data_IF_301653508209
#
_entry.id   IF_301653508209
#
_cell.length_a   1.000
_cell.length_b   1.000
_cell.length_c   1.000
_cell.angle_alpha   90.00
_cell.angle_beta   90.00
_cell.angle_gamma   90.00
#
_symmetry.space_group_name_H-M   'P 1'
#
loop_
_entity.id
_entity.type
_entity.pdbx_description
1 polymer ?
#
# COMPACT_ATOMS: atom_id res chain seq x y z
N UNK A 1 25.34 -5.38 6.56
CA UNK A 1 25.07 -7.00 6.81
C UNK A 1 25.12 -8.18 5.40
N UNK A 2 25.35 -9.36 6.01
CA UNK A 2 25.14 -10.46 4.66
C UNK A 2 23.58 -10.30 4.14
N UNK A 3 23.81 -10.03 2.91
CA UNK A 3 22.62 -10.46 2.18
C UNK A 3 22.26 -12.54 2.33
N UNK A 4 21.06 -12.92 2.85
CA UNK A 4 20.90 -13.90 2.87
C UNK A 4 20.55 -14.48 1.23
N UNK A 5 20.82 -15.77 0.26
CA UNK A 5 20.07 -15.98 -1.21
C UNK A 5 19.80 -17.40 -1.26
N UNK A 6 19.09 -17.80 -1.37
CA UNK A 6 18.12 -19.20 -1.59
C UNK A 6 17.77 -18.96 -3.06
N UNK A 7 17.28 -20.41 -3.24
CA UNK A 7 16.16 -20.64 -4.62
C UNK A 7 15.29 -21.73 -4.12
N UNK A 8 14.42 -21.38 -4.77
CA UNK A 8 13.07 -22.62 -5.04
C UNK A 8 12.59 -23.24 -6.14
N UNK A 9 13.56 -24.03 -6.31
CA UNK A 9 13.09 -25.25 -7.94
C UNK A 9 11.83 -25.74 -7.55
N UNK A 10 11.17 -25.54 -8.89
CA UNK A 10 9.58 -26.38 -8.91
C UNK A 10 9.46 -26.42 -10.17
N UNK A 11 8.92 -27.98 -10.34
CA UNK A 11 8.04 -28.25 -11.75
C UNK A 11 6.82 -28.08 -11.81
N UNK A 12 6.11 -27.47 -12.87
CA UNK A 12 5.25 -27.84 -13.36
C UNK A 12 4.53 -28.69 -14.06
N UNK A 13 3.87 -29.53 -13.39
CA UNK A 13 3.17 -30.89 -14.14
C UNK A 13 2.11 -30.75 -15.35
N UNK A 14 2.25 -31.57 -16.33
CA UNK A 14 1.24 -31.09 -17.58
C UNK A 14 -0.39 -31.32 -17.01
N UNK A 15 -0.60 -30.15 -17.86
CA UNK A 15 -2.44 -30.01 -17.41
C UNK A 15 -2.98 -30.23 -18.86
N UNK A 16 -4.27 -30.31 -18.41
CA UNK A 16 -4.71 -30.68 -19.50
C UNK A 16 -5.13 -29.64 -21.05
N UNK A 17 -4.42 -28.02 -20.75
CA UNK A 17 -3.84 -27.69 -22.03
C UNK A 17 -2.68 -27.51 -22.34
N UNK A 18 -1.45 -28.33 -21.56
CA UNK A 18 -0.54 -28.47 -21.60
C UNK A 18 0.37 -30.02 -21.36
N UNK A 19 0.40 -31.07 -22.53
CA UNK A 19 1.64 -31.84 -22.21
C UNK A 19 2.84 -31.66 -21.49
N UNK A 20 3.69 -30.44 -21.46
CA UNK A 20 5.17 -30.45 -21.36
C UNK A 20 5.08 -29.76 -19.65
N UNK A 21 5.67 -30.73 -19.13
CA UNK A 21 6.24 -30.14 -18.13
C UNK A 21 7.66 -29.17 -17.82
N UNK A 22 6.96 -28.08 -17.52
CA UNK A 22 7.88 -27.08 -17.49
C UNK A 22 8.62 -26.87 -15.86
N UNK A 23 9.74 -26.58 -16.24
CA UNK A 23 10.70 -26.24 -14.55
C UNK A 23 10.54 -24.98 -14.34
N UNK A 24 11.09 -24.61 -13.33
CA UNK A 24 10.97 -23.27 -12.70
C UNK A 24 11.82 -22.62 -11.23
N UNK A 25 12.29 -21.57 -11.51
CA UNK A 25 13.10 -21.12 -9.99
C UNK A 25 12.95 -19.97 -9.50
N UNK A 26 12.66 -19.96 -8.84
CA UNK A 26 12.35 -18.03 -7.63
C UNK A 26 13.23 -18.62 -7.32
N UNK A 27 14.23 -16.97 -7.03
CA UNK A 27 15.09 -16.99 -6.47
C UNK A 27 15.01 -15.97 -5.48
N UNK A 28 15.12 -15.86 -3.95
CA UNK A 28 14.95 -14.70 -2.84
C UNK A 28 16.15 -14.60 -2.25
N UNK A 29 16.47 -13.33 -1.23
CA UNK A 29 16.88 -12.73 -0.59
C UNK A 29 16.38 -12.50 0.95
N UNK A 30 17.37 -12.63 1.93
CA UNK A 30 16.62 -11.86 2.72
C UNK A 30 18.14 -11.02 3.70
N UNK A 31 17.16 -9.93 3.76
CA UNK A 31 18.33 -8.70 4.63
C UNK A 31 17.52 -8.97 6.15
N UNK A 32 18.57 -9.70 7.05
CA UNK A 32 17.92 -9.49 8.36
C UNK A 32 17.90 -8.21 9.48
N UNK A 33 17.01 -8.05 10.14
CA UNK A 33 16.43 -6.66 11.01
C UNK A 33 17.47 -6.62 11.39
N UNK A 34 18.36 -5.68 12.40
CA UNK A 34 18.96 -5.15 13.21
C UNK A 34 18.86 -4.69 13.98
N UNK A 35 17.58 -4.45 13.96
CA UNK A 35 17.26 -3.28 15.37
C UNK A 35 15.95 -4.26 16.45
N UNK A 36 15.61 -5.26 15.56
CA UNK A 36 14.74 -5.90 16.16
C UNK A 36 14.63 -7.45 15.67
N UNK A 37 13.70 -8.27 16.87
CA UNK A 37 13.54 -9.72 16.37
C UNK A 37 12.86 -9.91 14.79
N UNK A 38 13.34 -11.16 13.76
CA UNK A 38 12.82 -11.21 12.90
C UNK A 38 11.53 -11.64 12.79
N UNK A 39 10.82 -11.20 13.12
CA UNK A 39 9.01 -11.27 13.55
C UNK A 39 8.22 -10.60 12.66
N UNK A 40 8.85 -9.74 11.79
CA UNK A 40 7.90 -9.58 10.66
C UNK A 40 8.52 -9.11 9.53
N UNK A 41 8.35 -8.73 8.47
CA UNK A 41 8.87 -8.89 7.17
C UNK A 41 8.68 -7.58 6.03
N UNK A 42 8.94 -7.18 5.04
CA UNK A 42 8.71 -6.35 4.24
C UNK A 42 8.88 -7.06 2.82
N UNK A 43 8.44 -7.17 1.66
CA UNK A 43 8.11 -8.06 0.61
C UNK A 43 8.52 -6.35 -0.33
N UNK A 44 9.68 -7.41 -0.99
CA UNK A 44 10.19 -6.51 -2.83
C UNK A 44 10.03 -7.16 -3.54
N UNK A 45 8.99 -7.51 -4.35
CA UNK A 45 8.73 -8.65 -5.77
C UNK A 45 8.92 -8.04 -6.89
N UNK A 46 9.56 -9.23 -7.45
CA UNK A 46 10.32 -8.61 -8.97
C UNK A 46 10.43 -9.60 -10.02
N UNK A 47 9.92 -9.68 -11.32
CA UNK A 47 9.81 -10.69 -12.15
C UNK A 47 11.47 -10.55 -13.30
N UNK A 48 11.47 -12.04 -13.21
CA UNK A 48 12.82 -12.37 -13.68
C UNK A 48 12.82 -11.79 -15.03
N UNK A 49 11.65 -11.38 -15.84
CA UNK A 49 11.59 -10.99 -16.88
C UNK A 49 12.43 -9.92 -17.22
N UNK A 50 12.23 -8.57 -16.58
CA UNK A 50 12.47 -7.30 -16.31
C UNK A 50 13.87 -6.85 -15.51
N UNK A 51 15.08 -6.89 -16.90
CA UNK A 51 16.76 -6.78 -16.17
C UNK A 51 16.23 -5.28 -15.01
N UNK A 52 15.54 -4.16 -16.05
CA UNK A 52 15.59 -2.95 -15.16
C UNK A 52 15.10 -3.22 -13.60
N UNK A 53 13.99 -3.77 -13.32
CA UNK A 53 13.26 -4.16 -11.85
C UNK A 53 14.21 -4.53 -11.11
N UNK A 54 15.10 -5.74 -12.36
CA UNK A 54 16.09 -6.70 -11.14
C UNK A 54 17.11 -5.56 -10.89
N UNK A 55 17.24 -4.66 -11.68
CA UNK A 55 18.88 -4.00 -11.27
C UNK A 55 18.28 -2.60 -10.00
N UNK A 56 17.31 -2.19 -10.43
CA UNK A 56 16.60 -1.52 -9.26
C UNK A 56 16.33 -2.34 -7.95
N UNK A 57 15.60 -3.52 -8.12
CA UNK A 57 15.82 -4.04 -6.22
C UNK A 57 17.24 -4.70 -6.32
N UNK A 58 18.28 -4.94 -6.68
CA UNK A 58 19.74 -5.75 -6.60
C UNK A 58 20.40 -4.20 -6.29
N UNK A 59 20.13 -2.90 -6.86
CA UNK A 59 20.44 -2.01 -5.90
C UNK A 59 20.33 -1.45 -4.71
N UNK A 60 18.87 -1.39 -5.29
CA UNK A 60 18.30 -1.17 -3.40
C UNK A 60 18.65 -2.14 -2.24
N UNK A 61 19.04 -3.66 -2.59
CA UNK A 61 19.58 -4.50 -1.52
C UNK A 61 21.00 -4.19 -1.03
N UNK A 62 21.87 -3.49 -1.97
CA UNK A 62 23.14 -3.24 -1.76
C UNK A 62 23.23 -1.77 -0.89
N UNK A 63 22.48 -1.03 -1.15
CA UNK A 63 22.14 0.10 -0.77
C UNK A 63 21.53 -0.13 0.96
N UNK A 64 20.81 -1.02 1.34
CA UNK A 64 20.05 -1.96 1.93
C UNK A 64 20.42 -2.39 3.38
N UNK A 65 21.45 -3.35 2.89
CA UNK A 65 22.22 -3.74 3.68
C UNK A 65 23.29 -3.52 4.44
N UNK A 66 23.96 -1.84 4.23
CA UNK A 66 24.66 -1.44 4.51
C UNK A 66 23.48 -0.37 5.89
N UNK A 67 22.69 -0.06 5.80
CA UNK A 67 21.80 0.70 7.08
C UNK A 67 21.34 -0.33 8.24
N UNK A 68 21.60 0.32 9.17
CA UNK A 68 20.95 -0.18 10.62
C UNK A 68 19.95 0.10 11.37
N UNK A 69 18.74 0.79 10.54
CA UNK A 69 17.44 1.56 11.17
C UNK A 69 16.52 0.59 10.56
N UNK A 70 16.91 -0.51 9.53
CA UNK A 70 15.65 -1.93 9.65
C UNK A 70 15.23 -2.58 10.82
N UNK A 71 13.88 -2.31 11.20
CA UNK A 71 13.41 -3.26 12.12
C UNK A 71 12.39 -4.10 11.72
N UNK A 72 12.85 -4.52 10.22
CA UNK A 72 11.93 -5.93 10.12
C UNK A 72 12.66 -6.46 8.48
N UNK A 73 12.29 -7.53 8.68
CA UNK A 73 13.59 -8.44 7.86
C UNK A 73 13.05 -7.72 5.99
N UNK A 74 13.48 -8.00 5.09
CA UNK A 74 13.82 -7.34 3.91
C UNK A 74 13.75 -8.32 3.05
N UNK A 75 12.83 -8.69 2.59
CA UNK A 75 12.69 -10.12 1.34
C UNK A 75 13.00 -9.45 0.19
N UNK A 76 13.69 -10.32 -0.81
CA UNK A 76 13.67 -9.92 -2.05
C UNK A 76 13.16 -11.01 -2.96
N UNK A 77 11.75 -11.10 -3.84
CA UNK A 77 11.54 -12.25 -4.46
C UNK A 77 11.94 -12.00 -6.01
N UNK A 78 12.55 -12.61 -6.61
CA UNK A 78 12.50 -12.93 -7.68
C UNK A 78 11.93 -13.95 -8.23
N UNK A 79 10.89 -13.05 -8.92
CA UNK A 79 9.22 -14.49 -9.39
C UNK A 79 9.75 -15.19 -11.05
N UNK A 80 9.57 -16.44 -11.13
CA UNK A 80 10.25 -16.99 -12.35
C UNK A 80 9.07 -16.56 -13.37
N UNK A 81 9.45 -16.18 -14.88
CA UNK A 81 8.89 -15.67 -15.88
C UNK A 81 7.97 -14.29 -15.33
N UNK A 82 7.47 -13.70 -13.81
CA UNK A 82 7.47 -12.49 -13.69
C UNK A 82 5.39 -13.45 -13.93
N UNK A 83 5.32 -14.91 -13.16
CA UNK A 83 3.93 -14.88 -13.33
C UNK A 83 3.00 -14.94 -11.93
N UNK A 84 2.27 -14.95 -12.00
CA UNK A 84 0.83 -14.89 -10.79
C UNK A 84 1.09 -16.33 -9.95
N UNK A 85 1.03 -17.58 -11.03
CA UNK A 85 1.55 -18.83 -10.66
C UNK A 85 2.74 -18.83 -9.82
N UNK A 86 3.95 -18.67 -10.41
CA UNK A 86 5.41 -18.84 -9.81
C UNK A 86 5.23 -18.14 -8.69
N UNK A 87 4.41 -17.03 -8.50
CA UNK A 87 4.46 -16.32 -7.15
C UNK A 87 3.78 -17.21 -6.11
N UNK A 88 2.79 -17.57 -6.32
CA UNK A 88 1.97 -18.39 -5.60
C UNK A 88 2.56 -19.67 -5.09
N UNK A 89 3.36 -20.11 -5.52
CA UNK A 89 4.33 -21.12 -5.16
C UNK A 89 5.37 -20.91 -4.15
N UNK A 90 5.62 -19.56 -4.22
CA UNK A 90 7.16 -19.59 -3.24
C UNK A 90 5.95 -18.59 -2.29
N UNK A 91 5.19 -18.48 -2.64
CA UNK A 91 3.87 -17.87 -1.27
C UNK A 91 3.09 -19.11 -0.46
N UNK A 92 3.03 -20.14 -1.12
CA UNK A 92 2.16 -20.97 -0.15
C UNK A 92 3.45 -21.82 0.79
N UNK A 93 4.62 -22.06 -0.19
CA UNK A 93 5.73 -22.34 0.57
C UNK A 93 5.85 -21.67 1.84
N UNK A 94 6.32 -20.71 1.70
CA UNK A 94 6.44 -19.05 2.78
C UNK A 94 5.60 -19.28 3.88
N UNK A 95 4.36 -19.53 3.63
CA UNK A 95 3.23 -19.83 4.39
C UNK A 95 2.75 -21.33 5.03
N UNK A 96 3.56 -21.98 4.60
CA UNK A 96 3.88 -23.97 5.25
C UNK A 96 2.51 -24.47 4.87
N UNK A 97 1.55 -23.62 3.57
CA UNK A 97 0.56 -24.48 2.86
C UNK A 97 0.86 -25.37 1.65
N UNK A 98 -0.03 -26.54 1.81
CA UNK A 98 0.47 -27.72 0.83
C UNK A 98 0.34 -26.99 -0.69
N UNK A 99 0.35 -27.69 -1.27
CA UNK A 99 0.97 -27.32 -2.86
C UNK A 99 -0.37 -27.62 -3.49
N UNK A 100 -1.14 -27.05 -4.31
CA UNK A 100 -1.84 -27.25 -5.69
C UNK A 100 -1.35 -28.25 -6.15
N UNK A 101 -2.17 -29.17 -6.53
CA UNK A 101 -2.38 -30.08 -7.50
C UNK A 101 -1.62 -29.62 -8.95
N UNK A 102 -0.97 -30.52 -9.39
CA UNK A 102 -0.31 -30.32 -10.56
C UNK A 102 1.25 -29.51 -10.78
N UNK A 103 1.51 -29.21 -9.25
CA UNK A 103 3.23 -28.55 -8.97
C UNK A 103 3.59 -29.65 -8.08
N UNK A 104 4.91 -29.64 -8.31
CA UNK A 104 5.73 -30.41 -7.88
C UNK A 104 7.02 -29.97 -7.47
N UNK A 105 7.41 -29.55 -5.96
CA UNK A 105 8.44 -28.71 -5.49
C UNK A 105 9.90 -29.87 -5.46
N UNK A 106 10.88 -29.08 -5.89
CA UNK A 106 12.26 -30.47 -5.44
C UNK A 106 12.28 -30.24 -4.62
N UNK A 107 12.66 -29.16 -3.90
CA UNK A 107 12.64 -29.35 -2.27
C UNK A 107 11.49 -29.20 -1.16
N UNK A 108 11.13 -29.75 -0.35
CA UNK A 108 10.39 -30.08 0.36
C UNK A 108 9.63 -28.79 1.45
N UNK A 109 10.38 -28.15 1.72
CA UNK A 109 10.57 -26.81 2.21
C UNK A 109 11.66 -25.95 2.09
N UNK A 110 11.14 -24.21 2.03
CA UNK A 110 11.91 -23.17 1.87
C UNK A 110 13.48 -23.13 2.82
N UNK A 111 14.32 -23.42 2.51
CA UNK A 111 15.83 -23.33 3.45
C UNK A 111 15.60 -22.43 4.20
N UNK A 112 15.23 -20.95 4.11
CA UNK A 112 15.09 -19.85 4.77
C UNK A 112 13.58 -18.78 4.81
N UNK A 113 13.05 -19.14 5.84
CA UNK A 113 11.98 -17.41 5.74
C UNK A 113 12.23 -16.66 6.23
N UNK A 114 11.32 -15.30 5.85
CA UNK A 114 11.44 -14.29 6.90
C UNK A 114 10.69 -14.13 8.18
N UNK A 115 10.52 -12.95 8.81
CA UNK A 115 8.70 -12.91 9.54
C UNK A 115 7.54 -12.68 8.92
N UNK A 116 6.63 -12.49 9.60
CA UNK A 116 5.34 -12.34 8.79
C UNK A 116 5.22 -11.13 7.62
N UNK A 117 4.72 -11.28 6.65
CA UNK A 117 4.69 -9.96 5.58
C UNK A 117 3.75 -8.62 6.40
N UNK A 118 3.86 -7.56 6.83
CA UNK A 118 3.15 -6.24 6.63
C UNK A 118 2.69 -5.61 5.64
N UNK A 119 3.26 -5.89 4.63
CA UNK A 119 3.01 -5.63 3.27
C UNK A 119 4.08 -5.40 1.86
N UNK A 120 4.32 -5.38 1.13
CA UNK A 120 4.80 -5.48 -0.63
C UNK A 120 4.62 -4.69 -0.89
N UNK A 121 6.02 -4.99 -2.50
CA UNK A 121 6.23 -3.58 -3.41
C UNK A 121 6.19 -4.96 -4.91
N UNK A 122 5.60 -4.58 -5.43
CA UNK A 122 5.75 -5.15 -6.83
C UNK A 122 6.70 -4.21 -7.72
N UNK A 123 7.44 -4.68 -8.78
CA UNK A 123 8.53 -3.81 -9.70
C UNK A 123 7.85 -4.42 -11.18
N UNK A 124 7.22 -3.44 -12.03
CA UNK A 124 7.57 -3.70 -13.07
C UNK A 124 8.18 -3.10 -14.11
N UNK A 125 9.13 -2.29 -14.50
CA UNK A 125 10.00 -1.61 -15.11
C UNK A 125 10.41 -2.24 -16.55
N UNK A 126 10.30 -0.80 -17.05
CA UNK A 126 10.34 -1.36 -18.80
C UNK A 126 10.94 -0.10 -19.26
N UNK A 127 12.52 -0.22 -19.54
CA UNK A 127 12.96 1.23 -20.07
C UNK A 127 13.68 1.84 -18.62
N UNK A 128 14.42 3.19 -19.38
CA UNK A 128 15.30 4.42 -18.22
C UNK A 128 15.15 5.45 -17.94
N UNK A 129 13.83 5.85 -19.04
CA UNK A 129 13.26 6.97 -18.84
C UNK A 129 11.56 7.09 -19.00
N UNK A 130 10.82 8.00 -17.90
CA UNK A 130 9.92 7.69 -17.51
C UNK A 130 9.40 8.86 -17.30
N UNK A 131 7.79 9.32 -17.66
CA UNK A 131 7.16 10.50 -17.87
C UNK A 131 6.34 10.35 -17.04
N UNK A 132 5.90 9.03 -16.52
CA UNK A 132 4.31 8.19 -15.77
C UNK A 132 4.82 7.24 -15.13
N UNK A 133 4.14 7.10 -13.76
CA UNK A 133 4.82 5.60 -12.94
C UNK A 133 3.08 4.94 -12.68
N UNK A 134 3.12 4.03 -13.39
CA UNK A 134 1.71 3.43 -13.22
C UNK A 134 1.48 2.73 -12.07
N UNK A 135 0.45 2.71 -11.09
CA UNK A 135 0.14 2.64 -9.72
C UNK A 135 -0.39 0.97 -9.41
N UNK A 136 -0.17 0.16 -10.11
CA UNK A 136 -1.22 -1.01 -10.02
C UNK A 136 -1.06 -1.77 -8.54
N UNK A 137 -2.84 -2.16 -8.63
CA UNK A 137 -3.04 -2.96 -7.21
C UNK A 137 -3.98 -4.34 -8.35
N UNK A 138 -3.83 -4.96 -7.38
CA UNK A 138 -4.78 -6.30 -7.55
C UNK A 138 -6.20 -6.78 -7.07
N UNK A 139 -6.92 -6.95 -7.27
CA UNK A 139 -8.27 -7.73 -6.55
C UNK A 139 -7.94 -8.84 -6.76
N UNK A 140 -7.73 -10.05 -5.49
CA UNK A 140 -8.66 -10.97 -5.35
C UNK A 140 -9.72 -11.56 -4.62
N UNK A 141 -10.50 -11.99 -5.43
CA UNK A 141 -11.96 -12.56 -4.62
C UNK A 141 -12.60 -11.02 -4.73
N UNK A 142 -12.44 -9.95 -4.71
CA UNK A 142 -13.18 -8.55 -4.83
C UNK A 142 -12.62 -7.68 -3.49
N UNK A 143 -10.98 -8.00 -2.82
CA UNK A 143 -10.66 -7.69 -2.13
C UNK A 143 -9.51 -6.98 -2.53
N UNK A 144 -9.59 -5.22 -2.73
CA UNK A 144 -8.33 -4.38 -2.81
C UNK A 144 -7.38 -4.49 -1.70
N UNK A 145 -6.12 -4.24 -2.26
CA UNK A 145 -4.81 -3.69 -0.82
C UNK A 145 -5.66 -2.28 -0.17
N UNK A 146 -4.89 -2.46 1.20
CA UNK A 146 -4.91 -1.11 1.73
C UNK A 146 -4.85 0.04 0.56
N UNK A 147 -5.38 0.88 0.88
CA UNK A 147 -5.58 2.67 0.29
C UNK A 147 -4.66 2.87 0.74
N UNK A 148 -3.85 2.98 2.29
CA UNK A 148 -2.82 3.88 2.75
C UNK A 148 -1.38 3.40 2.07
N UNK A 149 -1.31 1.96 1.72
CA UNK A 149 0.15 1.73 0.68
C UNK A 149 0.04 2.20 -0.61
N UNK A 150 -1.71 2.23 -1.32
CA UNK A 150 -1.61 2.52 -2.79
C UNK A 150 -1.02 4.15 -2.64
N UNK A 151 -1.86 4.84 -1.42
CA UNK A 151 -1.75 6.17 -1.65
C UNK A 151 -0.18 6.94 -1.43
N UNK A 152 0.50 5.85 -0.63
CA UNK A 152 1.99 6.22 -0.21
C UNK A 152 2.70 5.90 -1.50
N UNK A 153 2.04 5.00 -2.58
CA UNK A 153 2.99 4.73 -3.43
C UNK A 153 2.76 5.72 -4.71
N UNK A 154 1.33 6.41 -5.01
CA UNK A 154 0.99 7.65 -5.43
C UNK A 154 1.90 8.43 -5.32
N UNK A 155 1.70 8.30 -3.85
CA UNK A 155 2.54 10.23 -3.17
C UNK A 155 3.73 9.92 -3.41
N UNK A 156 4.82 9.17 -3.21
CA UNK A 156 5.67 8.95 -3.77
C UNK A 156 6.25 9.05 -4.88
N UNK A 157 5.52 8.72 -6.06
CA UNK A 157 5.52 8.59 -7.22
C UNK A 157 5.79 10.37 -7.60
N UNK A 158 4.34 10.97 -6.95
CA UNK A 158 4.22 12.49 -7.35
C UNK A 158 5.54 13.51 -6.78
N UNK A 159 6.30 12.54 -5.85
CA UNK A 159 7.48 13.48 -4.48
C UNK A 159 8.66 13.03 -5.77
N UNK A 160 8.52 12.17 -6.40
CA UNK A 160 10.08 11.79 -7.14
C UNK A 160 9.41 13.08 -8.92
N UNK A 161 8.50 13.51 -8.83
CA UNK A 161 8.24 14.40 -10.42
C UNK A 161 7.48 13.35 -11.47
N UNK A 162 7.30 12.24 -10.77
CA UNK A 162 6.62 11.40 -12.03
C UNK A 162 5.19 11.74 -11.80
N UNK A 163 4.14 11.72 -13.40
CA UNK A 163 2.35 11.36 -12.97
C UNK A 163 2.05 10.37 -12.59
N UNK A 164 1.84 9.89 -11.49
CA UNK A 164 0.75 8.95 -11.11
C UNK A 164 -0.01 8.75 -11.91
N UNK A 165 -0.18 7.35 -12.62
CA UNK A 165 -0.70 6.69 -13.04
C UNK A 165 -1.71 5.16 -12.40
N UNK A 166 -3.33 4.87 -12.67
CA UNK A 166 -3.99 3.46 -11.96
C UNK A 166 -4.81 3.54 -13.28
N UNK A 167 -3.89 2.30 -13.64
CA UNK A 167 -4.57 1.53 -14.96
C UNK A 167 -5.39 -0.14 -14.32
N UNK A 168 -6.38 -0.07 -14.35
CA UNK A 168 -7.15 -1.23 -14.08
C UNK A 168 -6.99 -2.38 -15.32
N UNK A 169 -6.62 -2.60 -16.33
CA UNK A 169 -6.48 -3.44 -17.32
C UNK A 169 -6.19 -4.54 -16.98
N UNK A 170 -5.36 -4.44 -16.33
CA UNK A 170 -4.13 -5.63 -15.97
C UNK A 170 -4.07 -5.88 -14.84
N UNK A 171 -4.29 -7.22 -14.36
CA UNK A 171 -4.02 -7.76 -12.88
C UNK A 171 -2.26 -7.82 -12.70
N UNK A 172 -1.77 -6.92 -11.86
CA UNK A 172 -0.21 -6.95 -11.69
C UNK A 172 0.08 -8.70 -11.00
N UNK A 173 1.03 -8.98 -11.33
CA UNK A 173 1.57 -10.58 -11.04
C UNK A 173 1.53 -10.68 -8.96
N UNK A 174 1.68 -9.28 -8.33
CA UNK A 174 1.06 -9.30 -7.08
C UNK A 174 0.08 -9.27 -6.51
N UNK A 175 -1.06 -9.52 -7.43
CA UNK A 175 -2.37 -9.68 -6.80
C UNK A 175 -2.53 -10.98 -6.14
N UNK A 176 -2.34 -11.69 -6.20
CA UNK A 176 -2.00 -12.88 -5.83
C UNK A 176 -1.41 -13.05 -3.80
N UNK A 177 -0.94 -12.09 -3.69
CA UNK A 177 -0.19 -11.17 -2.42
C UNK A 177 -1.80 -11.15 -1.54
N UNK A 178 -2.75 -10.87 -2.06
CA UNK A 178 -3.76 -10.44 -1.51
C UNK A 178 -4.51 -12.00 -0.78
N UNK A 179 -4.44 -13.13 -1.40
CA UNK A 179 -4.51 -14.25 -0.97
C UNK A 179 -4.38 -15.03 0.51
N UNK A 180 -2.99 -14.67 0.33
CA UNK A 180 -1.78 -14.86 1.42
C UNK A 180 -2.58 -13.66 2.73
N UNK A 181 -2.60 -13.23 2.39
CA UNK A 181 -2.96 -11.91 4.00
C UNK A 181 -2.44 -10.93 3.29
N UNK A 182 -1.58 -10.40 2.42
CA UNK A 182 -0.01 -9.26 1.95
C UNK A 182 -0.74 -8.53 1.40
N UNK A 183 -0.69 -7.03 2.12
CA UNK A 183 -1.08 -6.22 1.23
C UNK A 183 -0.06 -5.58 -0.04
N UNK A 184 -0.24 -5.68 -0.89
CA UNK A 184 0.74 -5.20 -2.35
C UNK A 184 0.31 -4.23 -3.43
N UNK A 185 1.21 -3.76 -3.46
CA UNK A 185 0.89 -2.51 -4.87
C UNK A 185 2.22 -2.87 -5.74
N UNK A 186 2.08 -2.91 -6.96
CA UNK A 186 2.84 -2.79 -8.22
C UNK A 186 3.42 -1.44 -8.80
N UNK A 187 4.60 -0.90 -9.10
CA UNK A 187 5.11 0.22 -9.69
C UNK A 187 5.22 -0.74 -11.06
N UNK A 188 4.60 0.04 -12.09
CA UNK A 188 4.64 -0.44 -13.51
C UNK A 188 5.24 0.76 -13.69
N UNK A 189 6.71 1.26 -14.83
CA UNK A 189 7.19 2.07 -15.27
C UNK A 189 7.45 1.97 -16.74
N UNK A 190 6.84 2.21 -17.61
CA UNK A 190 7.37 1.84 -19.17
C UNK A 190 7.54 3.19 -19.77
N UNK A 191 8.55 2.70 -21.11
CA UNK A 191 9.25 3.43 -21.83
C UNK A 191 7.89 4.40 -22.49
N UNK A 192 7.53 5.55 -21.75
CA UNK A 192 7.01 6.83 -22.62
C UNK A 192 6.76 7.87 -21.69
N UNK A 193 6.81 8.50 -22.65
CA UNK A 193 7.72 10.02 -22.03
C UNK A 193 6.33 11.35 -22.50
N UNK A 194 5.46 10.72 -21.78
CA UNK A 194 3.77 11.56 -21.42
C UNK A 194 4.06 12.56 -20.85
N UNK A 195 5.60 13.03 -19.88
CA UNK A 195 4.86 14.00 -18.79
C UNK A 195 6.01 15.11 -19.44
N UNK A 196 5.93 16.56 -18.44
CA UNK A 196 6.91 17.15 -18.70
C UNK A 196 8.42 17.39 -17.73
N UNK A 197 8.64 16.07 -17.08
CA UNK A 197 9.61 16.21 -16.11
C UNK A 197 9.88 14.67 -16.45
N UNK A 198 11.09 14.20 -16.48
CA UNK A 198 11.24 12.52 -16.86
C UNK A 198 12.28 12.01 -15.59
N UNK A 199 11.84 11.00 -14.92
CA UNK A 199 12.62 10.48 -14.11
C UNK A 199 13.29 9.37 -14.34
N UNK A 200 14.37 8.98 -13.80
CA UNK A 200 14.73 8.27 -14.06
C UNK A 200 14.97 6.48 -13.02
N UNK A 201 16.39 6.01 -13.31
CA UNK A 201 15.63 4.86 -12.42
C UNK A 201 16.11 4.95 -11.08
N UNK A 202 17.27 5.55 -11.15
CA UNK A 202 17.51 6.11 -8.92
C UNK A 202 16.12 7.17 -8.66
N UNK A 203 15.34 7.42 -9.61
CA UNK A 203 13.62 8.18 -8.75
C UNK A 203 13.26 6.97 -8.46
N UNK A 204 13.29 5.85 -9.47
CA UNK A 204 12.60 4.90 -8.95
C UNK A 204 13.19 4.20 -7.47
N UNK A 205 14.39 4.07 -7.38
CA UNK A 205 15.37 3.56 -6.26
C UNK A 205 14.94 4.81 -5.43
N UNK A 206 14.66 5.96 -5.11
CA UNK A 206 13.75 6.43 -4.42
C UNK A 206 13.02 6.05 -3.95
N UNK A 207 11.74 6.20 -4.76
CA UNK A 207 10.22 5.69 -4.20
C UNK A 207 10.11 4.35 -3.59
N UNK A 208 10.91 3.46 -4.28
CA UNK A 208 10.99 2.25 -3.48
C UNK A 208 11.77 2.60 -1.56
N UNK A 209 12.59 3.07 -2.04
CA UNK A 209 13.39 2.87 -0.21
C UNK A 209 12.19 3.59 0.25
N UNK A 210 11.58 4.93 -0.40
CA UNK A 210 10.53 5.95 0.06
C UNK A 210 9.26 4.65 0.99
N UNK A 211 8.96 3.85 0.40
CA UNK A 211 8.03 2.76 0.00
C UNK A 211 8.36 2.12 1.39
N UNK A 212 9.51 1.25 0.93
CA UNK A 212 9.73 0.29 1.99
C UNK A 212 10.41 1.15 3.51
N UNK A 213 10.71 2.03 3.79
CA UNK A 213 10.80 2.95 5.22
C UNK A 213 9.91 3.06 5.72
N UNK A 214 8.52 3.64 5.15
CA UNK A 214 7.51 3.88 5.45
C UNK A 214 6.81 2.70 6.00
N UNK A 215 7.08 1.51 5.78
CA UNK A 215 6.73 0.23 6.28
C UNK A 215 7.43 -0.50 7.05
N UNK A 216 8.88 -0.05 7.49
CA UNK A 216 9.32 0.09 8.22
C UNK A 216 9.25 0.72 9.58
N UNK A 217 8.63 1.63 9.12
CA UNK A 217 7.86 2.39 10.83
C UNK A 217 6.84 2.58 11.06
N UNK A 218 5.78 1.66 10.13
CA UNK A 218 4.68 1.26 10.94
C UNK A 218 4.61 0.25 11.91
N UNK A 219 3.92 0.52 13.38
CA UNK A 219 3.56 0.30 14.56
C UNK A 219 3.01 -0.87 14.44
N UNK A 220 2.10 -0.94 13.76
CA UNK A 220 1.09 -1.96 13.95
C UNK A 220 1.21 -2.49 12.51
N UNK A 221 0.52 -4.07 11.94
CA UNK A 221 0.13 -4.39 10.27
C UNK A 221 -0.89 -3.57 9.98
N UNK A 222 -0.89 -3.34 9.24
CA UNK A 222 -2.25 -2.71 8.71
C UNK A 222 -3.36 -3.38 8.86
N UNK A 223 -4.12 -2.46 9.41
CA UNK A 223 -5.55 -2.70 9.94
C UNK A 223 -6.57 -2.64 9.14
N UNK A 224 -7.61 -2.79 9.16
CA UNK A 224 -8.85 -2.90 7.73
C UNK A 224 -8.59 -1.32 7.91
N UNK A 225 -8.33 -0.59 6.76
CA UNK A 225 -9.07 0.69 6.24
C UNK A 225 -10.39 0.36 5.58
N UNK A 226 -11.45 -0.10 6.11
CA UNK A 226 -12.79 0.11 6.07
C UNK A 226 -13.33 0.51 6.75
N UNK A 227 -13.03 1.56 7.17
CA UNK A 227 -13.36 2.94 8.53
C UNK A 227 -13.36 4.23 7.70
N UNK A 228 -14.26 4.29 6.82
CA UNK A 228 -14.96 6.29 6.15
C UNK A 228 -14.02 6.12 4.75
N UNK A 229 -14.90 5.65 3.93
CA UNK A 229 -14.56 6.33 2.50
C UNK A 229 -15.48 6.01 1.96
N UNK A 230 -16.43 6.71 1.20
CA UNK A 230 -18.04 7.12 0.47
C UNK A 230 -17.17 6.84 -0.91
N UNK A 231 -17.64 5.79 -1.74
CA UNK A 231 -17.79 5.73 -3.22
C UNK A 231 -18.55 6.13 -3.45
N UNK A 232 -17.85 7.76 -4.27
CA UNK A 232 -18.95 9.02 -4.59
C UNK A 232 -18.85 8.88 -6.67
N UNK A 233 -17.73 7.97 -7.01
CA UNK A 233 -17.83 7.72 -8.24
C UNK A 233 -17.03 6.22 -8.54
N UNK A 234 -17.23 5.57 -9.76
CA UNK A 234 -16.50 4.44 -9.69
C UNK A 234 -15.03 4.62 -10.07
N UNK A 235 -14.41 5.75 -10.10
CA UNK A 235 -13.23 5.95 -10.46
C UNK A 235 -12.48 7.06 -9.59
N UNK A 236 -13.22 7.48 -8.51
CA UNK A 236 -12.70 8.72 -7.44
C UNK A 236 -13.06 7.91 -6.38
N UNK A 237 -12.05 8.62 -5.29
CA UNK A 237 -11.73 8.10 -3.80
C UNK A 237 -11.83 9.55 -3.27
N UNK A 238 -12.79 9.55 -2.38
CA UNK A 238 -12.32 11.12 -1.45
C UNK A 238 -11.83 10.50 -0.32
N UNK A 239 -10.99 10.90 0.72
CA UNK A 239 -10.95 10.10 1.87
C UNK A 239 -11.99 11.43 3.04
N UNK A 240 -12.42 10.51 4.36
CA UNK A 240 -12.85 10.69 5.44
C UNK A 240 -12.53 11.83 6.05
N UNK A 241 -11.29 12.16 5.96
CA UNK A 241 -10.72 13.04 6.52
C UNK A 241 -10.69 14.29 6.29
N UNK A 242 -11.44 14.58 4.53
CA UNK A 242 -11.85 15.61 4.03
C UNK A 242 -13.89 15.80 4.68
N UNK A 243 -14.14 14.65 5.32
CA UNK A 243 -15.59 15.04 5.84
C UNK A 243 -15.86 15.69 7.24
N UNK A 244 -14.28 14.57 7.94
CA UNK A 244 -14.27 15.03 9.68
C UNK A 244 -14.48 16.60 9.63
N UNK A 245 -13.98 17.63 8.92
CA UNK A 245 -13.92 19.23 9.58
C UNK A 245 -15.45 19.28 9.74
N UNK A 246 -16.52 18.75 8.90
CA UNK A 246 -18.00 19.00 8.47
C UNK A 246 -18.74 18.49 9.89
N UNK A 247 -18.30 17.04 10.41
CA UNK A 247 -18.49 16.19 11.34
C UNK A 247 -18.20 17.23 12.73
N UNK A 248 -16.85 17.32 12.47
CA UNK A 248 -17.08 19.03 13.87
C UNK A 248 -17.63 20.13 13.94
N UNK A 249 -17.74 20.10 12.57
CA UNK A 249 -18.62 22.03 12.52
C UNK A 249 -20.32 21.36 13.10
N UNK A 250 -20.37 20.46 13.06
CA UNK A 250 -21.85 20.00 13.15
C UNK A 250 -21.81 19.25 14.84
N UNK A 251 -21.04 18.83 15.21
CA UNK A 251 -21.24 18.26 16.66
C UNK A 251 -20.03 19.09 17.87
N UNK A 252 -19.43 20.11 17.21
CA UNK A 252 -18.81 20.74 18.47
C UNK A 252 -19.60 22.08 19.30
N UNK A 253 -20.65 22.55 18.17
CA UNK A 253 -21.59 23.44 18.94
C UNK A 253 -22.35 22.86 20.19
N UNK A 254 -22.72 21.63 19.69
CA UNK A 254 -23.67 20.73 20.86
C UNK A 254 -23.06 20.54 22.19
N UNK A 255 -21.28 20.86 22.00
CA UNK A 255 -20.69 20.53 22.82
C UNK A 255 -20.04 21.65 23.40
N UNK A 256 -20.24 22.75 23.19
CA UNK A 256 -19.41 23.74 23.57
C UNK A 256 -20.57 24.53 24.88
N UNK A 257 -21.87 24.55 24.20
CA UNK A 257 -22.82 25.39 25.69
C UNK A 257 -22.76 24.02 26.92
N UNK A 258 -22.76 22.89 26.26
CA UNK A 258 -23.02 21.57 27.59
C UNK A 258 -21.72 21.98 28.50
N UNK A 259 -20.47 22.02 28.16
CA UNK A 259 -19.28 22.54 28.60
C UNK A 259 -19.28 24.15 29.49
N UNK A 260 -19.78 25.08 29.00
CA UNK A 260 -20.01 26.02 29.47
C UNK A 260 -21.19 25.71 30.39
N UNK A 261 -21.89 25.56 30.41
CA UNK A 261 -23.28 25.11 31.67
C UNK A 261 -22.16 23.78 32.77
N UNK A 262 -21.65 23.22 32.37
CA UNK A 262 -20.62 22.44 33.30
C UNK A 262 -19.93 23.24 33.98
N UNK A 263 -19.49 24.06 33.40
CA UNK A 263 -18.08 24.83 34.11
C UNK A 263 -18.86 25.87 35.02
N UNK A 264 -19.85 26.28 34.47
CA UNK A 264 -20.89 27.23 35.73
C UNK A 264 -21.93 26.68 36.40
N UNK A 265 -21.92 25.36 36.46
CA UNK A 265 -22.64 24.59 37.69
C UNK A 265 -21.92 24.60 38.62
N UNK A 266 -20.44 24.85 38.27
CA UNK A 266 -19.29 24.79 39.41
C UNK A 266 -19.47 26.07 40.48
N UNK A 267 -19.76 26.98 39.85
CA UNK A 267 -20.20 28.07 40.43
C UNK A 267 -21.40 28.35 40.73
N UNK A 268 -21.72 28.10 42.22
CA UNK A 268 -22.82 28.12 43.09
C UNK A 268 -23.89 29.63 42.89
N UNK A 269 -24.76 29.26 42.19
CA UNK A 269 -26.16 30.73 42.30
C UNK A 269 -27.05 29.79 41.21
N UNK A 270 -27.66 29.16 41.86
CA UNK A 270 -28.97 28.62 40.76
C UNK A 270 -30.20 29.58 40.71
N UNK A 271 -29.70 30.66 39.75
CA UNK A 271 -30.92 31.16 38.64
C UNK A 271 -31.10 30.42 37.46
N UNK A 272 -32.19 29.90 37.20
CA UNK A 272 -32.68 29.45 36.29
C UNK A 272 -32.22 30.33 34.61
N UNK A 273 -31.06 29.68 34.19
CA UNK A 273 -31.08 30.53 33.07
C UNK A 273 -31.86 30.15 32.18
N UNK A 274 -32.37 30.96 31.45
CA UNK A 274 -32.79 30.79 29.66
C UNK A 274 -32.74 30.07 29.10
N UNK A 275 -32.86 28.83 29.00
CA UNK A 275 -32.65 27.53 27.35
C UNK A 275 -32.05 28.36 26.16
N UNK A 276 -33.38 29.69 25.78
CA UNK A 276 -33.33 30.08 24.44
C UNK A 276 -31.92 31.13 23.71
N UNK A 277 -31.09 31.12 24.47
CA UNK A 277 -29.46 31.88 24.09
C UNK A 277 -29.01 30.89 23.56
N UNK A 278 -28.61 29.49 24.65
CA UNK A 278 -27.78 28.28 23.99
C UNK A 278 -28.84 27.62 22.59
N UNK A 279 -29.95 27.81 22.46
CA UNK A 279 -30.78 27.09 21.69
C UNK A 279 -30.30 28.31 20.37
N UNK A 280 -30.30 29.97 20.59
CA UNK A 280 -29.96 30.51 19.46
C UNK A 280 -28.51 30.39 19.23
N UNK A 281 -27.95 30.03 19.70
CA UNK A 281 -26.01 29.51 19.37
C UNK A 281 -26.04 28.58 18.47
N UNK A 282 -26.76 27.61 19.17
CA UNK A 282 -26.48 26.27 18.48
C UNK A 282 -27.41 26.43 16.94
N UNK A 283 -28.70 26.52 16.40
CA UNK A 283 -29.56 26.85 15.64
C UNK A 283 -28.20 28.36 14.60
N UNK A 284 -27.79 29.07 14.94
CA UNK A 284 -26.78 30.09 14.25
C UNK A 284 -25.63 29.21 13.93
N UNK A 285 -24.86 28.43 14.65
CA UNK A 285 -23.47 27.90 14.30
C UNK A 285 -23.62 26.85 13.56
N UNK A 286 -24.95 25.90 13.58
CA UNK A 286 -25.60 25.15 12.57
C UNK A 286 -25.60 25.47 10.94
N UNK A 287 -26.17 26.81 11.01
CA UNK A 287 -26.76 27.68 9.93
C UNK A 287 -25.58 28.13 9.27
N UNK A 288 -24.12 28.67 10.51
CA UNK A 288 -23.03 28.62 9.86
C UNK A 288 -22.06 27.47 9.00
N UNK A 289 -22.04 26.61 9.75
CA UNK A 289 -21.39 25.05 9.51
C UNK A 289 -22.02 24.03 8.16
N UNK A 290 -23.42 24.91 7.67
CA UNK A 290 -24.28 24.25 6.34
C UNK A 290 -23.74 25.53 5.17
N UNK A 291 -23.66 26.57 5.57
CA UNK A 291 -23.40 27.59 4.66
C UNK A 291 -22.04 27.31 4.09
N UNK A 292 -20.70 26.80 5.25
CA UNK A 292 -19.14 26.18 4.92
C UNK A 292 -19.88 24.97 3.66
N UNK A 293 -20.17 23.98 4.19
CA UNK A 293 -20.47 22.99 3.99
C UNK A 293 -20.82 23.11 2.00
N UNK A 294 -21.57 23.95 2.18
CA UNK A 294 -22.24 24.39 0.21
C UNK A 294 -21.04 24.97 0.03
N UNK A 295 -20.34 25.97 0.16
CA UNK A 295 -18.99 26.84 0.17
C UNK A 295 -17.99 26.07 -0.19
N UNK A 296 -17.88 24.69 0.43
CA UNK A 296 -17.26 23.64 0.04
C UNK A 296 -16.98 22.71 -0.82
N UNK A 297 -18.67 22.05 -1.60
CA UNK A 297 -18.72 21.69 -2.35
C UNK A 297 -18.89 22.46 -3.76
N UNK A 298 -18.98 23.77 -3.79
CA UNK A 298 -18.87 24.87 -4.77
C UNK A 298 -17.34 24.32 -5.41
N UNK A 299 -16.39 24.49 -4.38
CA UNK A 299 -14.92 24.69 -4.86
C UNK A 299 -14.56 22.95 -4.43
N UNK A 300 -15.18 22.49 -4.62
CA UNK A 300 -14.88 20.91 -5.01
C UNK A 300 -15.14 20.93 -6.23
N UNK A 301 -15.90 21.01 -7.00
CA UNK A 301 -17.10 21.33 -8.04
C UNK A 301 -15.83 21.78 -9.31
N UNK A 302 -15.21 23.11 -8.70
CA UNK A 302 -13.82 23.58 -9.71
C UNK A 302 -13.02 23.10 -9.58
N UNK A 303 -12.50 22.69 -8.70
CA UNK A 303 -11.12 22.09 -8.72
C UNK A 303 -10.77 20.72 -9.16
N UNK A 304 -12.00 19.99 -9.21
CA UNK A 304 -12.39 18.82 -9.56
C UNK A 304 -12.60 18.16 -11.00
N UNK A 305 -13.37 19.12 -11.93
CA UNK A 305 -14.04 18.87 -13.45
C UNK A 305 -12.70 19.33 -13.91
#
# INVERSE_FOLDING_TARGET
>A
MRVEVYRQKFKLLPSSKSNNTSNGENIYGIIRAFRASPVEAILLAVPTTSIESIAVALAFADYAKDQLYWSRDLVFLFVDGGTTQSADIWLSAYHGQQQKEGIELIDDELEAHGGTFIGAFGLDINGNIFGDVEVLHGMINGKLPNMDLFDLAVLLTEKAGAIPTSFNELEPFTAIYGRYGINAVTLRANKKHSGPISIDLSDIVKIIEGGMRSLNNLLEKFHHSYLLYLIIHPHRFVPAALYMPLFGLIVAPMFLPTLREWFLLNQITTKTTSIFPSIKFICLSHLLSFLFYILQINLFKEIFI
#
